data_IF_706569971027
#
_entry.id   IF_706569971027
#
_cell.length_a   1.000
_cell.length_b   1.000
_cell.length_c   1.000
_cell.angle_alpha   90.00
_cell.angle_beta   90.00
_cell.angle_gamma   90.00
#
_symmetry.space_group_name_H-M   'P 1'
#
loop_
_entity.id
_entity.type
_entity.pdbx_description
1 polymer ?
#
# COMPACT_ATOMS: atom_id res chain seq x y z
N UNK A 1 -0.98 3.52 36.33
CA UNK A 1 -0.50 2.37 36.21
C UNK A 1 -1.57 1.99 35.14
N UNK A 2 -2.99 2.46 34.77
CA UNK A 2 -3.72 2.10 34.02
C UNK A 2 -3.64 1.89 32.34
N UNK A 3 -2.77 2.82 32.08
CA UNK A 3 -2.13 3.03 30.71
C UNK A 3 -1.23 2.08 30.21
N UNK A 4 -0.18 1.48 31.20
CA UNK A 4 0.13 0.22 30.72
C UNK A 4 -0.33 -1.05 30.74
N UNK A 5 -1.43 -1.17 31.32
CA UNK A 5 -2.30 -2.13 31.07
C UNK A 5 -3.41 -2.07 29.68
N UNK A 6 -3.73 -1.06 29.53
CA UNK A 6 -4.07 -0.87 28.57
C UNK A 6 -3.05 -1.11 27.24
N UNK A 7 -1.96 -0.40 27.24
CA UNK A 7 -0.59 -0.91 25.78
C UNK A 7 -0.42 -2.24 26.09
N UNK A 8 -0.40 -2.95 26.78
CA UNK A 8 0.07 -4.42 27.31
C UNK A 8 -1.03 -5.40 26.62
N UNK A 9 -2.63 -4.92 26.81
CA UNK A 9 -3.96 -5.49 25.89
C UNK A 9 -4.05 -4.97 25.03
N UNK A 10 -3.63 -3.80 24.22
CA UNK A 10 -3.12 -3.95 22.93
C UNK A 10 -1.50 -4.27 21.99
N UNK A 11 -1.54 -5.36 22.67
CA UNK A 11 -0.86 -6.57 21.94
C UNK A 11 -1.77 -6.86 20.83
N UNK A 12 -1.77 -6.45 19.76
CA UNK A 12 -2.94 -6.67 18.63
C UNK A 12 -3.66 -8.18 19.31
N UNK A 13 -5.27 -8.44 19.47
CA UNK A 13 -5.31 -9.44 19.68
C UNK A 13 -5.23 -10.25 18.35
N UNK A 14 -4.84 -9.62 17.70
CA UNK A 14 -4.59 -10.70 16.53
C UNK A 14 -3.60 -11.29 16.17
N UNK A 15 -2.44 -10.33 16.30
CA UNK A 15 -1.14 -11.79 17.05
C UNK A 15 -1.70 -12.51 17.81
N UNK A 16 -2.14 -12.42 19.03
CA UNK A 16 -2.85 -13.58 19.75
C UNK A 16 -3.27 -14.48 18.84
N UNK A 17 -4.14 -14.35 17.89
CA UNK A 17 -5.16 -15.24 17.19
C UNK A 17 -4.36 -15.74 16.59
N UNK A 18 -3.51 -15.16 15.35
CA UNK A 18 -2.73 -15.87 14.82
C UNK A 18 -1.39 -16.89 15.47
N UNK A 19 -1.09 -16.32 16.21
CA UNK A 19 0.22 -17.31 16.92
C UNK A 19 -0.72 -18.35 18.24
N UNK A 20 -2.18 -18.67 18.25
CA UNK A 20 -2.69 -19.75 18.89
C UNK A 20 -3.18 -20.57 17.66
N UNK A 21 -3.09 -19.90 16.61
CA UNK A 21 -3.35 -20.45 15.56
C UNK A 21 -2.19 -21.21 14.81
N UNK A 22 -0.97 -20.83 15.20
CA UNK A 22 -0.04 -21.38 14.56
C UNK A 22 0.40 -22.21 15.41
N UNK A 23 0.11 -22.47 17.03
CA UNK A 23 0.28 -23.50 17.79
C UNK A 23 -0.48 -24.67 17.64
N UNK A 24 -1.67 -24.40 17.53
CA UNK A 24 -2.60 -25.42 17.10
C UNK A 24 -2.16 -26.54 16.09
N UNK A 25 -1.80 -25.41 15.23
CA UNK A 25 -1.04 -26.35 13.36
C UNK A 25 0.23 -26.98 13.82
N UNK A 26 0.96 -26.43 14.91
CA UNK A 26 2.04 -27.38 15.72
C UNK A 26 1.75 -28.29 16.17
N UNK A 27 0.76 -28.43 16.72
CA UNK A 27 0.10 -29.34 17.52
C UNK A 27 -0.34 -30.52 16.55
N UNK A 28 -1.08 -30.13 15.40
CA UNK A 28 -1.52 -31.17 14.32
C UNK A 28 -0.86 -31.77 13.63
N UNK A 29 0.93 -31.16 13.24
CA UNK A 29 1.80 -31.71 12.42
C UNK A 29 2.98 -32.67 13.52
N UNK A 30 3.02 -31.94 14.65
CA UNK A 30 4.10 -32.75 15.60
C UNK A 30 3.41 -34.11 16.44
N UNK A 31 2.07 -33.58 16.96
CA UNK A 31 1.58 -35.08 16.76
C UNK A 31 2.16 -35.59 18.37
N UNK A 32 3.24 -35.48 18.54
CA UNK A 32 3.72 -36.37 19.49
C UNK A 32 4.27 -35.40 21.22
N UNK A 33 3.29 -35.09 21.94
CA UNK A 33 3.50 -33.96 22.87
C UNK A 33 3.48 -35.17 24.41
N UNK A 34 5.15 -34.69 24.45
CA UNK A 34 6.41 -35.72 25.35
C UNK A 34 5.17 -36.87 26.62
N UNK A 35 4.88 -37.78 26.52
CA UNK A 35 5.10 -38.74 27.27
C UNK A 35 4.07 -39.50 28.14
N UNK A 36 2.60 -39.44 27.53
CA UNK A 36 1.31 -39.76 27.45
C UNK A 36 0.46 -39.72 26.65
N UNK A 37 0.23 -38.57 25.91
CA UNK A 37 -1.47 -38.41 25.46
C UNK A 37 -0.94 -38.26 24.22
N UNK A 38 -1.34 -39.39 23.30
CA UNK A 38 -1.18 -39.64 21.99
C UNK A 38 -2.24 -38.96 21.65
N UNK A 39 -2.18 -37.56 20.60
CA UNK A 39 -3.79 -37.16 19.52
C UNK A 39 -3.41 -38.32 18.73
N UNK A 40 -4.72 -39.14 18.79
CA UNK A 40 -5.31 -39.87 17.49
C UNK A 40 -5.67 -38.90 16.30
N UNK A 41 -6.16 -39.60 15.77
CA UNK A 41 -6.43 -39.14 14.20
C UNK A 41 -7.69 -37.55 14.68
N UNK A 42 -8.00 -38.13 15.32
CA UNK A 42 -9.69 -37.24 15.73
C UNK A 42 -9.22 -35.51 16.11
N UNK A 43 -8.50 -35.87 17.21
CA UNK A 43 -7.51 -34.69 18.16
C UNK A 43 -6.60 -34.17 16.96
N UNK A 44 -5.68 -35.17 15.99
CA UNK A 44 -4.86 -33.67 14.86
C UNK A 44 -5.81 -33.23 13.95
N UNK A 45 -6.79 -33.67 13.38
CA UNK A 45 -7.92 -33.17 12.48
C UNK A 45 -8.53 -31.88 12.95
N UNK A 46 -8.71 -32.48 14.45
CA UNK A 46 -9.88 -31.30 15.21
C UNK A 46 -8.65 -29.92 15.61
N UNK A 47 -7.10 -30.25 15.99
CA UNK A 47 -6.69 -28.68 16.17
C UNK A 47 -6.04 -28.39 14.57
N UNK A 48 -5.87 -29.30 13.61
CA UNK A 48 -6.21 -28.47 12.41
C UNK A 48 -7.04 -27.50 11.74
N UNK A 49 -8.13 -28.08 12.22
CA UNK A 49 -9.55 -27.30 11.40
C UNK A 49 -9.57 -26.20 12.50
N UNK A 50 -9.43 -25.74 13.73
CA UNK A 50 -9.35 -24.73 14.69
C UNK A 50 -8.12 -24.45 14.36
N UNK A 51 -6.79 -24.28 14.17
CA UNK A 51 -5.96 -23.79 13.93
C UNK A 51 -6.24 -22.77 13.28
N UNK A 52 -6.85 -23.17 11.44
CA UNK A 52 -6.97 -22.33 10.03
C UNK A 52 -8.33 -21.61 10.72
N UNK A 53 -9.23 -22.16 10.76
CA UNK A 53 -9.62 -21.40 11.63
C UNK A 53 -9.81 -19.90 12.29
N UNK A 54 -9.28 -19.84 13.48
CA UNK A 54 -8.47 -18.88 13.83
C UNK A 54 -7.31 -18.07 13.00
N UNK A 55 -6.54 -18.50 12.56
CA UNK A 55 -5.73 -18.07 11.19
C UNK A 55 -6.41 -17.15 10.43
N UNK A 56 -7.56 -17.67 10.01
CA UNK A 56 -8.67 -16.93 8.68
C UNK A 56 -9.35 -15.19 9.54
N UNK A 57 -9.92 -16.06 10.89
CA UNK A 57 -10.69 -14.99 11.63
C UNK A 57 -9.67 -13.52 12.03
N UNK A 58 -8.39 -14.34 12.25
CA UNK A 58 -7.40 -13.27 12.56
C UNK A 58 -6.69 -12.15 11.29
N UNK A 59 -6.76 -12.93 10.43
CA UNK A 59 -6.92 -12.47 8.91
C UNK A 59 -7.68 -11.45 8.15
N UNK A 60 -8.91 -11.87 8.43
CA UNK A 60 -10.43 -11.41 7.85
C UNK A 60 -10.17 -9.82 9.14
N UNK A 61 -10.02 -9.94 10.56
CA UNK A 61 -10.10 -8.72 11.18
C UNK A 61 -8.70 -7.90 11.24
N UNK A 62 -7.49 -8.30 9.91
CA UNK A 62 -6.53 -7.31 10.16
C UNK A 62 -6.65 -6.83 9.25
N UNK A 63 -7.36 -6.77 8.04
CA UNK A 63 -8.43 -6.68 6.42
C UNK A 63 -8.92 -5.56 6.94
N UNK A 64 -9.69 -5.30 8.14
CA UNK A 64 -10.70 -4.40 8.42
C UNK A 64 -9.47 -2.79 8.66
N UNK A 65 -8.96 -2.93 9.77
CA UNK A 65 -8.02 -2.36 9.93
C UNK A 65 -7.31 -1.70 9.86
N UNK A 66 -6.65 -2.57 9.05
CA UNK A 66 -4.60 -1.79 7.95
C UNK A 66 -5.59 -0.67 6.64
N UNK A 67 -6.70 -0.70 6.65
CA UNK A 67 -7.13 0.52 5.67
C UNK A 67 -7.23 2.05 6.61
N UNK A 68 -7.84 1.35 7.87
CA UNK A 68 -7.50 2.46 8.71
C UNK A 68 -6.12 3.32 9.06
N UNK A 69 -5.44 2.70 9.19
CA UNK A 69 -3.55 2.99 9.72
C UNK A 69 -3.31 3.28 8.31
N UNK A 70 -3.31 2.82 7.12
CA UNK A 70 -2.80 3.14 6.12
C UNK A 70 -3.36 4.59 5.91
N UNK A 71 -4.67 4.88 5.93
CA UNK A 71 -5.44 6.32 6.05
C UNK A 71 -4.77 6.95 6.98
N UNK A 72 -4.48 6.79 8.47
CA UNK A 72 -3.87 7.23 8.86
C UNK A 72 -1.94 7.44 9.25
N UNK A 73 -1.47 6.82 8.56
CA UNK A 73 -0.23 7.07 8.00
C UNK A 73 -0.20 8.17 7.26
N UNK A 74 -0.96 8.51 6.39
CA UNK A 74 -0.85 9.84 6.01
C UNK A 74 -1.12 10.95 7.27
N UNK A 75 0.56 11.37 7.67
CA UNK A 75 0.32 12.45 8.47
C UNK A 75 -0.46 13.76 7.96
N UNK A 76 -1.04 13.85 8.72
CA UNK A 76 -1.96 15.92 8.70
C UNK A 76 -2.09 15.83 7.07
N UNK A 77 -3.67 15.77 7.06
CA UNK A 77 -4.04 16.74 6.06
C UNK A 77 -5.25 16.58 6.73
N UNK A 78 -5.47 17.86 7.80
CA UNK A 78 -6.66 18.49 8.37
C UNK A 78 -6.39 19.47 9.72
N UNK A 79 -5.36 19.71 9.66
CA UNK A 79 -5.29 21.24 10.69
C UNK A 79 -6.08 22.22 9.48
N UNK A 80 -6.85 23.33 9.76
CA UNK A 80 -6.79 24.14 8.93
C UNK A 80 -6.27 25.90 9.08
N UNK A 81 -6.01 26.26 8.17
CA UNK A 81 -5.38 27.35 8.45
C UNK A 81 -5.81 28.18 9.29
N UNK A 82 -5.29 28.95 10.29
CA UNK A 82 -6.00 29.52 10.79
C UNK A 82 -5.83 31.07 9.86
N UNK A 83 -6.08 32.01 9.23
CA UNK A 83 -5.95 33.00 8.52
C UNK A 83 -6.03 33.98 9.55
N UNK A 84 -4.75 34.87 9.01
CA UNK A 84 -4.38 36.14 9.35
C UNK A 84 -3.52 36.90 8.68
N UNK A 85 -3.94 37.65 8.11
CA UNK A 85 -3.55 38.94 7.85
C UNK A 85 -3.00 40.06 8.33
N UNK A 86 -1.58 40.47 7.78
CA UNK A 86 -1.00 41.59 7.96
C UNK A 86 0.60 41.83 7.69
N UNK A 87 0.81 42.68 6.94
CA UNK A 87 2.28 42.99 6.37
C UNK A 87 3.30 43.20 7.21
N UNK A 88 5.00 43.40 6.46
CA UNK A 88 5.52 44.27 7.01
C UNK A 88 6.96 43.76 6.17
N UNK A 89 7.48 44.32 5.45
CA UNK A 89 8.52 44.17 4.79
C UNK A 89 10.06 45.34 5.36
N UNK A 90 10.78 45.36 5.30
CA UNK A 90 11.41 44.66 4.29
C UNK A 90 13.07 44.34 4.54
N UNK A 91 13.44 43.30 3.30
CA UNK A 91 15.12 43.05 3.02
C UNK A 91 15.74 42.35 3.75
N UNK A 92 16.03 41.16 3.74
CA UNK A 92 17.10 40.37 3.86
C UNK A 92 16.92 39.11 2.77
N UNK A 93 18.25 38.66 2.10
CA UNK A 93 18.31 37.32 1.82
C UNK A 93 17.50 36.76 1.10
N UNK A 94 17.40 36.62 -0.33
CA UNK A 94 16.93 35.02 -1.28
C UNK A 94 17.84 34.39 -0.78
N UNK A 95 16.76 33.54 0.26
CA UNK A 95 17.12 32.22 0.60
C UNK A 95 16.73 31.98 -1.11
N UNK A 96 17.84 31.27 -1.87
CA UNK A 96 17.19 30.79 -3.28
C UNK A 96 17.31 29.46 -2.41
N UNK A 97 16.05 29.14 -1.48
CA UNK A 97 16.09 27.35 -1.73
C UNK A 97 16.51 27.03 -3.23
N UNK A 98 17.29 25.91 -3.35
CA UNK A 98 17.29 25.09 -4.38
C UNK A 98 15.94 24.82 -4.15
N UNK A 99 14.75 25.41 -4.85
CA UNK A 99 13.87 24.61 -4.86
C UNK A 99 14.29 24.46 -6.68
N UNK A 100 15.25 23.11 -6.20
CA UNK A 100 15.18 22.27 -7.80
C UNK A 100 14.03 21.72 -7.72
N UNK A 101 13.30 22.25 -8.72
CA UNK A 101 12.04 21.63 -8.92
C UNK A 101 11.89 19.96 -8.83
N UNK A 102 11.18 19.69 -7.94
CA UNK A 102 11.06 18.41 -7.78
C UNK A 102 9.62 18.29 -9.23
N UNK A 103 10.75 18.07 -10.26
CA UNK A 103 9.72 18.28 -11.51
C UNK A 103 9.75 16.03 -11.66
N UNK A 104 8.65 15.78 -11.74
CA UNK A 104 8.37 14.57 -11.93
C UNK A 104 9.36 14.12 -13.54
N UNK A 105 10.24 12.91 -13.28
CA UNK A 105 10.65 12.45 -14.72
C UNK A 105 9.90 11.10 -15.21
N UNK A 106 8.69 10.73 -15.70
CA UNK A 106 8.15 9.05 -15.97
C UNK A 106 9.41 9.04 -16.84
N UNK A 107 9.63 7.17 -15.76
CA UNK A 107 10.15 6.39 -16.03
C UNK A 107 9.84 5.65 -17.33
N UNK A 108 9.38 4.89 -16.71
CA UNK A 108 8.09 3.71 -17.19
C UNK A 108 6.40 3.99 -16.71
N UNK A 109 6.06 3.35 -17.92
CA UNK A 109 4.69 3.20 -17.96
C UNK A 109 4.03 1.86 -18.28
N UNK A 110 3.84 0.55 -17.30
CA UNK A 110 3.21 -0.52 -17.39
C UNK A 110 1.99 -0.99 -17.79
N UNK A 111 0.90 -1.52 -18.82
CA UNK A 111 -0.39 -1.53 -18.54
C UNK A 111 -0.32 -3.39 -18.60
N UNK A 112 -1.20 -3.81 -17.95
CA UNK A 112 -1.41 -5.33 -18.05
C UNK A 112 0.10 -6.33 -17.68
N UNK A 113 0.91 -5.94 -16.96
CA UNK A 113 2.18 -6.54 -16.62
C UNK A 113 2.02 -7.94 -16.20
N UNK A 114 0.67 -7.87 -15.21
CA UNK A 114 0.18 -9.39 -14.99
C UNK A 114 -0.36 -9.88 -16.20
N UNK A 115 -0.91 -9.23 -17.40
CA UNK A 115 -1.56 -10.22 -18.72
C UNK A 115 -0.67 -10.44 -19.83
N UNK A 116 0.81 -10.35 -19.74
CA UNK A 116 2.30 -10.29 -20.44
C UNK A 116 2.07 -9.23 -21.45
N UNK A 117 1.58 -7.81 -20.81
CA UNK A 117 1.78 -6.46 -21.42
C UNK A 117 2.90 -6.17 -21.71
N UNK A 118 3.14 -5.68 -22.50
CA UNK A 118 4.05 -5.28 -23.24
C UNK A 118 4.76 -3.97 -22.41
N UNK A 119 6.16 -4.08 -21.36
CA UNK A 119 7.18 -3.19 -20.61
C UNK A 119 6.63 -1.88 -21.43
N UNK A 120 6.69 -0.75 -20.73
CA UNK A 120 6.36 1.04 -21.67
C UNK A 120 5.35 0.95 -22.43
N UNK A 121 3.93 0.12 -22.13
CA UNK A 121 3.33 0.10 -23.69
C UNK A 121 2.43 1.62 -23.72
N UNK A 122 2.23 2.03 -21.60
CA UNK A 122 1.61 3.29 -21.37
C UNK A 122 2.60 4.55 -21.01
N UNK A 123 3.88 4.18 -20.83
CA UNK A 123 4.67 5.54 -20.34
C UNK A 123 4.34 6.64 -21.13
N UNK A 124 4.21 6.63 -22.02
CA UNK A 124 3.72 7.89 -23.22
C UNK A 124 2.79 8.92 -22.93
N UNK A 125 1.32 7.70 -21.92
CA UNK A 125 0.14 8.37 -21.64
C UNK A 125 0.54 9.05 -20.12
N UNK A 126 1.60 8.79 -19.44
CA UNK A 126 1.56 9.24 -18.14
C UNK A 126 2.91 10.51 -18.31
N UNK A 127 3.84 10.25 -19.33
CA UNK A 127 4.36 11.66 -19.65
C UNK A 127 3.99 12.80 -19.86
N UNK A 128 3.48 12.48 -20.99
CA UNK A 128 2.88 13.62 -21.68
C UNK A 128 2.07 14.87 -20.83
N UNK A 129 1.11 14.33 -19.97
CA UNK A 129 0.86 15.13 -18.89
C UNK A 129 1.31 15.43 -17.95
N UNK A 130 2.59 14.26 -17.16
CA UNK A 130 3.13 14.66 -15.94
C UNK A 130 4.51 15.33 -15.71
N UNK A 131 5.23 14.83 -16.84
CA UNK A 131 6.56 15.46 -17.10
C UNK A 131 6.62 17.29 -16.76
N UNK A 132 7.98 17.14 -16.36
CA UNK A 132 7.98 18.88 -15.91
C UNK A 132 6.64 19.27 -14.27
N UNK A 133 6.28 18.07 -14.09
CA UNK A 133 5.56 18.96 -12.84
C UNK A 133 5.80 18.55 -11.65
N UNK A 134 5.34 19.36 -9.89
CA UNK A 134 5.52 18.69 -8.96
C UNK A 134 4.78 17.39 -8.48
N UNK A 135 3.31 17.78 -9.33
CA UNK A 135 2.01 17.06 -9.01
C UNK A 135 1.44 16.37 -10.54
N UNK A 136 0.75 15.04 -10.31
CA UNK A 136 0.16 14.84 -11.40
C UNK A 136 -0.90 13.89 -11.37
N UNK A 137 -1.99 13.99 -11.38
CA UNK A 137 -3.65 13.04 -11.31
C UNK A 137 -3.85 12.29 -13.14
N UNK A 138 -3.28 11.69 -13.53
CA UNK A 138 -3.86 11.17 -14.59
C UNK A 138 -4.66 10.03 -14.78
N UNK A 139 -5.77 10.33 -14.89
CA UNK A 139 -6.83 9.11 -15.36
C UNK A 139 -6.52 8.47 -16.53
N UNK A 140 -6.37 7.01 -16.13
CA UNK A 140 -6.17 5.56 -17.04
C UNK A 140 -7.65 5.59 -17.83
N UNK A 141 -7.41 5.89 -18.86
CA UNK A 141 -8.18 5.59 -20.01
C UNK A 141 -8.45 4.07 -20.53
N UNK A 142 -8.89 2.96 -20.00
CA UNK A 142 -8.07 1.60 -20.55
C UNK A 142 -8.77 1.11 -22.32
N UNK A 143 -9.67 2.52 -22.43
CA UNK A 143 -10.21 2.44 -24.01
C UNK A 143 -9.14 2.75 -24.80
N UNK A 144 -8.62 3.82 -24.34
CA UNK A 144 -7.39 3.86 -25.17
C UNK A 144 -6.35 3.43 -25.54
N UNK A 145 -6.13 2.79 -24.73
CA UNK A 145 -5.06 1.15 -24.71
C UNK A 145 -5.80 0.45 -25.71
N UNK A 146 -4.53 -0.02 -26.39
CA UNK A 146 -5.03 -1.04 -27.22
C UNK A 146 -5.37 -2.52 -26.70
N UNK A 147 -6.21 -3.15 -26.37
CA UNK A 147 -6.75 -3.91 -25.52
C UNK A 147 -6.31 -5.73 -26.05
N UNK A 148 -5.27 -6.32 -26.02
CA UNK A 148 -4.71 -7.63 -26.26
C UNK A 148 -5.35 -8.98 -25.82
N UNK A 149 -6.30 -8.36 -24.51
CA UNK A 149 -6.66 -9.59 -23.82
C UNK A 149 -8.17 -9.33 -22.85
N UNK A 150 -9.46 -9.25 -23.44
CA UNK A 150 -10.38 -9.17 -22.55
C UNK A 150 -10.66 -9.60 -21.53
N UNK A 151 -10.02 -10.96 -21.02
CA UNK A 151 -10.40 -12.03 -20.19
C UNK A 151 -9.21 -11.19 -19.47
N UNK A 152 -8.44 -10.84 -19.02
CA UNK A 152 -7.44 -10.54 -18.34
C UNK A 152 -7.95 -9.04 -17.43
N UNK A 153 -8.19 -9.43 -15.99
CA UNK A 153 -7.96 -7.69 -15.51
C UNK A 153 -6.66 -7.16 -15.01
N UNK A 154 -6.19 -6.24 -15.89
CA UNK A 154 -5.18 -5.63 -16.36
C UNK A 154 -4.61 -5.03 -14.57
N UNK A 155 -3.21 -4.84 -14.93
CA UNK A 155 -2.88 -3.87 -13.17
C UNK A 155 -2.08 -2.72 -14.47
N UNK A 156 -1.79 -1.41 -13.30
CA UNK A 156 -1.07 -0.51 -14.07
C UNK A 156 0.41 -0.46 -12.68
N UNK A 157 1.36 -0.26 -13.58
CA UNK A 157 2.29 -0.03 -12.77
C UNK A 157 3.45 1.47 -13.89
N UNK A 158 4.03 2.54 -12.70
CA UNK A 158 3.93 3.37 -12.71
C UNK A 158 5.97 3.58 -12.51
N UNK A 159 6.57 4.27 -13.03
CA UNK A 159 7.62 4.71 -12.09
C UNK A 159 8.50 5.55 -12.46
N UNK A 160 8.66 6.97 -11.83
CA UNK A 160 8.97 7.98 -12.02
C UNK A 160 10.09 8.60 -11.17
N UNK A 161 11.04 9.62 -11.31
CA UNK A 161 12.04 10.31 -11.05
C UNK A 161 11.78 11.61 -10.30
N UNK A 162 11.82 12.50 -9.14
CA UNK A 162 11.86 13.64 -8.89
C UNK A 162 12.98 14.09 -9.44
N UNK A 163 13.08 15.82 -9.92
CA UNK A 163 14.21 16.28 -10.33
C UNK A 163 15.40 15.62 -10.97
N UNK A 164 16.61 15.90 -10.41
CA UNK A 164 17.93 15.54 -10.42
C UNK A 164 17.91 13.77 -9.52
N UNK A 165 17.24 14.10 -8.61
CA UNK A 165 17.42 12.86 -7.93
C UNK A 165 17.46 11.92 -8.20
N UNK A 166 18.01 10.74 -7.37
CA UNK A 166 18.28 9.08 -8.13
C UNK A 166 17.56 7.79 -7.15
N UNK A 167 16.11 8.45 -6.86
CA UNK A 167 14.97 8.20 -5.99
C UNK A 167 14.23 7.64 -7.38
N UNK A 168 13.84 6.33 -7.61
CA UNK A 168 12.54 5.84 -8.05
C UNK A 168 11.47 5.21 -7.65
N UNK A 169 10.75 6.39 -7.40
CA UNK A 169 9.16 6.09 -6.59
C UNK A 169 8.57 5.32 -8.02
N UNK A 170 7.38 4.58 -7.47
CA UNK A 170 6.64 3.65 -8.25
C UNK A 170 5.37 3.90 -7.87
N UNK A 171 4.52 3.31 -8.41
CA UNK A 171 3.11 3.27 -8.03
C UNK A 171 2.28 2.42 -8.73
N UNK A 172 1.39 1.77 -8.11
CA UNK A 172 0.62 -0.12 -8.93
C UNK A 172 -1.18 0.29 -8.60
N UNK A 173 -1.42 0.10 -9.80
CA UNK A 173 -3.28 0.14 -9.36
C UNK A 173 -3.01 -1.51 -9.63
N UNK A 174 -3.52 -2.37 -8.97
CA UNK A 174 -3.74 -4.00 -8.99
C UNK A 174 -5.28 -4.28 -9.93
N UNK A 175 -6.25 -3.40 -9.76
CA UNK A 175 -6.69 -3.67 -10.95
C UNK A 175 -7.49 -2.49 -11.23
N UNK A 176 -7.86 -2.14 -12.46
CA UNK A 176 -8.55 -1.08 -13.36
C UNK A 176 -9.68 -1.86 -13.33
N UNK A 177 -10.79 -0.51 -13.18
CA UNK A 177 -12.66 -0.75 -13.18
C UNK A 177 -12.51 -0.45 -14.90
N UNK A 178 -11.63 0.45 -15.64
CA UNK A 178 -12.01 0.41 -17.37
C UNK A 178 -12.50 2.14 -17.55
N UNK A 179 -12.71 2.50 -16.47
CA UNK A 179 -12.61 4.46 -16.66
C UNK A 179 -12.83 4.89 -15.65
N UNK A 180 -12.04 6.17 -15.76
CA UNK A 180 -11.69 6.43 -14.28
C UNK A 180 -10.99 6.12 -13.34
N UNK A 181 -10.02 5.47 -13.12
CA UNK A 181 -9.04 4.92 -12.45
C UNK A 181 -8.09 5.98 -12.40
N UNK A 182 -7.56 6.90 -11.38
CA UNK A 182 -6.87 7.87 -11.53
C UNK A 182 -5.59 7.54 -10.66
N UNK A 183 -4.60 7.78 -11.42
CA UNK A 183 -3.37 7.56 -10.85
C UNK A 183 -2.25 8.42 -10.59
N UNK A 184 -2.22 9.06 -9.05
CA UNK A 184 -1.89 10.46 -8.87
C UNK A 184 0.12 10.32 -8.62
N UNK A 185 0.71 10.61 -9.65
CA UNK A 185 2.13 10.98 -9.54
C UNK A 185 2.65 12.20 -8.46
N UNK A 186 3.41 12.38 -7.62
CA UNK A 186 3.61 13.14 -6.49
C UNK A 186 5.37 13.68 -6.19
N UNK A 187 5.43 14.48 -6.43
CA UNK A 187 7.13 14.69 -5.72
C UNK A 187 7.26 14.98 -4.31
N UNK A 188 7.17 14.51 -3.18
CA UNK A 188 7.40 15.57 -1.76
C UNK A 188 8.70 15.79 -2.01
N UNK A 189 8.75 16.76 -1.05
CA UNK A 189 9.88 17.59 -0.66
C UNK A 189 10.40 17.31 0.65
#
# INVERSE_FOLDING_TARGET
>A
MQDVILKLVDVPMVRMFVLAGILFLLIAVLGKIEGKIEAGNVGRIGSAILGVVLIVLGLAMQYGDTHDVYARLTPNASVAPPAQTTASAPLVASAVTNTETALIRVISGTYGGNCNGKADNATALLSKPCDGRDSCDVTIDTAALEDPAPNCSKDFAAEWKCGNGNVVFSAALPSLSGKNDVLRLNCVK
#
